data_IF_499442240691
#
_entry.id   IF_499442240691
#
_cell.length_a   1.000
_cell.length_b   1.000
_cell.length_c   1.000
_cell.angle_alpha   90.00
_cell.angle_beta   90.00
_cell.angle_gamma   90.00
#
_symmetry.space_group_name_H-M   'P 1'
#
loop_
_entity.id
_entity.type
_entity.pdbx_description
1 polymer ?
#
# COMPACT_ATOMS: atom_id res chain seq x y z
N UNK A 1 -12.39 4.92 -8.27
CA UNK A 1 -12.06 4.21 -7.19
C UNK A 1 -10.27 4.40 -7.03
N UNK A 2 -9.89 4.17 -8.47
CA UNK A 2 -8.48 3.98 -8.22
C UNK A 2 -7.49 4.98 -8.48
N UNK A 3 -7.95 5.90 -8.94
CA UNK A 3 -7.39 7.12 -8.61
C UNK A 3 -7.54 8.17 -6.78
N UNK A 4 -8.28 7.75 -6.42
CA UNK A 4 -8.27 8.23 -5.03
C UNK A 4 -7.40 7.05 -4.36
N UNK A 5 -8.18 6.03 -4.41
CA UNK A 5 -6.73 4.79 -3.70
C UNK A 5 -5.34 5.02 -4.17
N UNK A 6 -5.06 5.67 -5.58
CA UNK A 6 -3.72 5.82 -5.70
C UNK A 6 -2.81 7.13 -5.11
N UNK A 7 -3.63 8.52 -4.94
CA UNK A 7 -3.44 9.79 -4.62
C UNK A 7 -3.62 9.75 -3.21
N UNK A 8 -4.90 9.16 -2.55
CA UNK A 8 -5.12 9.29 -1.37
C UNK A 8 -4.15 9.37 -0.07
N UNK A 9 -3.46 7.92 0.13
CA UNK A 9 -2.34 8.16 1.11
C UNK A 9 -0.91 9.14 0.67
N UNK A 10 -0.64 9.66 -0.45
CA UNK A 10 0.18 10.51 -0.73
C UNK A 10 -0.57 11.89 -0.33
N UNK A 11 -1.78 12.50 -0.64
CA UNK A 11 -2.02 13.34 0.21
C UNK A 11 -2.89 13.41 1.44
N UNK A 12 -2.86 12.45 2.21
CA UNK A 12 -2.67 12.30 3.77
C UNK A 12 -1.23 12.65 4.19
N UNK A 13 -0.29 12.05 3.17
CA UNK A 13 0.95 12.69 3.86
C UNK A 13 1.42 13.83 3.67
N UNK A 14 1.00 14.23 2.21
CA UNK A 14 1.85 16.04 2.03
C UNK A 14 0.39 17.00 3.31
N UNK A 15 -0.84 16.39 3.85
CA UNK A 15 -1.16 17.48 4.22
C UNK A 15 -0.46 17.41 5.45
N UNK A 16 -0.15 16.35 6.55
CA UNK A 16 0.68 16.21 7.48
C UNK A 16 1.67 16.64 7.91
N UNK A 17 2.43 16.79 6.85
CA UNK A 17 3.85 17.67 6.20
C UNK A 17 3.74 19.05 6.03
N UNK A 18 2.67 19.36 5.98
CA UNK A 18 2.37 20.74 5.57
C UNK A 18 2.58 21.20 4.14
N UNK A 19 3.16 20.27 3.32
CA UNK A 19 3.20 20.38 1.72
C UNK A 19 2.01 20.74 1.31
N UNK A 20 1.51 21.86 1.01
CA UNK A 20 0.34 22.67 0.38
C UNK A 20 0.68 23.27 -1.04
N UNK A 21 0.15 23.11 -2.42
CA UNK A 21 -0.52 21.48 -2.41
C UNK A 21 -0.04 20.57 -2.42
N UNK A 22 -0.71 19.59 -2.41
CA UNK A 22 -0.66 18.04 -2.48
C UNK A 22 0.05 17.63 -3.66
N UNK A 23 1.45 16.83 -3.69
CA UNK A 23 2.17 16.65 -4.80
C UNK A 23 1.27 15.94 -6.36
N UNK A 24 -0.18 15.09 -5.38
CA UNK A 24 -0.46 14.04 -6.23
C UNK A 24 -1.52 15.78 -7.14
N UNK A 25 -1.43 16.75 -6.72
CA UNK A 25 -2.21 17.83 -7.78
C UNK A 25 -1.46 18.98 -8.09
N UNK A 26 -0.32 18.53 -8.39
CA UNK A 26 1.07 19.49 -8.96
C UNK A 26 1.61 18.86 -9.93
N UNK A 27 0.99 17.00 -10.29
CA UNK A 27 1.30 16.84 -11.49
C UNK A 27 0.11 15.82 -12.17
N UNK A 28 -0.16 16.20 -13.13
CA UNK A 28 -1.50 15.48 -13.75
C UNK A 28 -0.70 13.73 -13.72
N UNK A 29 0.68 13.40 -14.12
CA UNK A 29 1.39 12.41 -14.24
C UNK A 29 0.38 11.42 -12.95
N UNK A 30 0.35 11.37 -12.06
CA UNK A 30 -0.13 10.30 -10.99
C UNK A 30 -1.60 9.95 -11.32
N UNK A 31 -2.73 10.97 -11.43
CA UNK A 31 -3.47 10.57 -12.09
C UNK A 31 -4.16 9.95 -13.55
N UNK A 32 -3.10 10.25 -14.17
CA UNK A 32 -3.39 9.43 -15.58
C UNK A 32 -2.90 8.48 -15.92
N UNK A 33 -1.53 7.94 -14.68
CA UNK A 33 -1.32 6.55 -14.88
C UNK A 33 -2.26 5.83 -14.10
N UNK A 34 -3.00 6.18 -13.33
CA UNK A 34 -4.34 5.82 -11.56
C UNK A 34 -5.59 5.57 -13.14
N UNK A 35 -5.61 6.28 -14.01
CA UNK A 35 -6.86 6.20 -15.27
C UNK A 35 -6.29 5.03 -16.09
N UNK A 36 -5.37 5.38 -16.60
CA UNK A 36 -4.93 3.83 -17.28
C UNK A 36 -4.24 2.14 -16.55
N UNK A 37 -4.48 2.58 -15.78
CA UNK A 37 -4.22 0.98 -14.93
C UNK A 37 -5.77 0.69 -14.49
N UNK A 38 -6.45 1.47 -14.40
CA UNK A 38 -8.32 1.31 -14.14
C UNK A 38 -8.81 0.75 -15.75
N UNK A 39 -7.99 1.47 -16.68
CA UNK A 39 -8.83 1.00 -18.03
C UNK A 39 -8.31 -0.59 -18.18
N UNK A 40 -7.24 -0.93 -17.88
CA UNK A 40 -6.79 -2.03 -18.07
C UNK A 40 -7.06 -3.61 -17.26
N UNK A 41 -7.23 -2.75 -16.31
CA UNK A 41 -7.72 -3.72 -14.97
C UNK A 41 -9.35 -4.21 -15.58
N UNK A 42 -9.98 -2.86 -15.47
CA UNK A 42 -11.80 -2.77 -16.59
C UNK A 42 -11.42 -4.09 -17.46
N UNK A 43 -10.73 -3.85 -18.84
CA UNK A 43 -10.67 -4.79 -20.00
C UNK A 43 -10.41 -5.76 -19.60
N UNK A 44 -9.70 -6.07 -18.63
CA UNK A 44 -9.02 -8.01 -18.20
C UNK A 44 -10.19 -8.50 -17.37
N UNK A 45 -10.97 -7.75 -16.54
CA UNK A 45 -12.06 -8.18 -16.17
C UNK A 45 -13.23 -8.13 -17.40
N UNK A 46 -13.49 -7.70 -18.20
CA UNK A 46 -14.28 -7.82 -19.25
C UNK A 46 -14.04 -8.70 -20.48
N UNK A 47 -12.76 -9.15 -20.69
CA UNK A 47 -11.89 -10.11 -21.23
C UNK A 47 -12.79 -11.46 -20.58
N UNK A 48 -12.06 -11.38 -19.03
CA UNK A 48 -12.96 -12.48 -18.44
C UNK A 48 -14.12 -13.45 -18.28
N UNK A 49 -15.02 -12.27 -18.18
CA UNK A 49 -16.79 -11.98 -17.76
C UNK A 49 -17.37 -12.38 -19.25
N UNK A 50 -16.75 -12.26 -19.78
CA UNK A 50 -16.96 -12.33 -21.94
C UNK A 50 -16.81 -13.56 -22.04
N UNK A 51 -15.59 -14.42 -21.84
CA UNK A 51 -15.38 -15.68 -22.23
C UNK A 51 -15.99 -16.33 -21.76
N UNK A 52 -16.23 -17.12 -20.43
CA UNK A 52 -16.67 -18.69 -20.08
C UNK A 52 -17.59 -18.88 -19.48
N UNK A 53 -18.39 -19.96 -19.18
CA UNK A 53 -18.76 -21.21 -18.20
C UNK A 53 -18.26 -21.20 -17.05
N UNK A 54 -18.97 -21.82 -16.22
CA UNK A 54 -19.16 -21.70 -14.60
C UNK A 54 -17.94 -22.38 -13.73
N UNK A 55 -16.94 -23.59 -14.65
CA UNK A 55 -16.02 -23.52 -14.10
C UNK A 55 -14.85 -22.63 -14.10
N UNK A 56 -14.45 -21.69 -15.18
CA UNK A 56 -13.80 -20.98 -15.59
C UNK A 56 -13.19 -20.20 -14.40
N UNK A 57 -14.67 -19.99 -14.18
CA UNK A 57 -14.58 -18.58 -13.41
C UNK A 57 -14.32 -18.84 -11.91
N UNK A 58 -14.45 -19.96 -11.18
CA UNK A 58 -13.74 -19.87 -10.06
C UNK A 58 -11.92 -19.79 -10.56
N UNK A 59 -11.64 -20.54 -11.34
CA UNK A 59 -9.55 -20.24 -11.44
C UNK A 59 -9.27 -18.93 -11.71
N UNK A 60 -9.83 -18.38 -12.47
CA UNK A 60 -9.94 -16.88 -13.23
C UNK A 60 -10.41 -15.57 -11.90
N UNK A 61 -11.08 -16.03 -10.98
CA UNK A 61 -11.37 -15.05 -10.01
C UNK A 61 -10.19 -15.44 -8.39
N UNK A 62 -9.93 -17.15 -8.89
CA UNK A 62 -8.75 -16.95 -8.03
C UNK A 62 -7.60 -16.63 -8.44
N UNK A 63 -7.52 -16.15 -9.48
CA UNK A 63 -5.95 -15.81 -10.29
C UNK A 63 -5.85 -14.21 -9.94
N UNK A 64 -7.39 -13.22 -10.10
CA UNK A 64 -7.73 -12.06 -9.98
C UNK A 64 -7.17 -11.80 -8.52
N UNK A 65 -7.92 -12.43 -7.54
CA UNK A 65 -7.67 -12.20 -5.81
C UNK A 65 -6.28 -12.39 -5.83
N UNK A 66 -5.40 -13.07 -6.09
CA UNK A 66 -3.75 -13.42 -6.30
C UNK A 66 -3.45 -12.39 -7.05
N UNK A 67 -3.47 -11.62 -7.63
CA UNK A 67 -3.04 -10.54 -8.91
C UNK A 67 -3.11 -9.18 -8.03
N UNK A 68 -4.67 -8.99 -7.09
CA UNK A 68 -4.75 -7.78 -6.08
C UNK A 68 -4.12 -7.89 -4.86
N UNK A 69 -3.67 -9.37 -4.03
CA UNK A 69 -3.22 -8.91 -3.11
C UNK A 69 -1.68 -8.77 -3.28
N UNK A 70 -0.80 -9.58 -4.43
CA UNK A 70 0.01 -9.18 -5.10
C UNK A 70 0.59 -7.43 -4.96
N UNK A 71 -0.52 -6.96 -5.90
CA UNK A 71 -0.77 -5.68 -6.36
C UNK A 71 -0.52 -4.87 -4.82
N UNK A 72 -2.00 -5.09 -4.15
CA UNK A 72 -1.97 -4.27 -2.68
C UNK A 72 -0.23 -4.33 -1.78
N UNK A 73 -0.21 -5.60 -1.49
CA UNK A 73 1.03 -5.24 -1.17
C UNK A 73 2.22 -4.77 -1.83
N UNK A 74 2.67 -4.61 -2.64
CA UNK A 74 3.57 -4.00 -3.22
C UNK A 74 3.31 -2.38 -3.51
N UNK A 75 2.26 -1.75 -3.53
CA UNK A 75 1.34 -0.42 -3.12
C UNK A 75 1.85 -0.47 -1.51
N UNK A 76 1.39 -0.84 -0.68
CA UNK A 76 1.77 -0.75 0.39
C UNK A 76 3.30 -0.79 1.09
N UNK A 77 3.83 -1.45 0.51
CA UNK A 77 5.50 -1.78 0.48
C UNK A 77 6.04 -0.16 -0.29
N UNK A 78 5.94 0.00 -1.24
CA UNK A 78 6.23 1.49 -1.94
C UNK A 78 5.78 2.32 -1.15
N UNK A 79 4.68 2.67 -0.80
CA UNK A 79 3.74 3.68 -0.50
C UNK A 79 4.77 4.16 1.27
N UNK A 80 4.62 2.81 1.56
CA UNK A 80 5.23 3.08 2.88
C UNK A 80 6.58 3.83 3.22
N UNK A 81 7.39 2.98 2.21
CA UNK A 81 8.69 2.96 2.44
C UNK A 81 8.92 5.11 1.97
N UNK A 82 8.35 5.22 0.78
CA UNK A 82 8.16 6.31 0.58
C UNK A 82 8.06 7.83 1.12
N UNK A 83 6.42 6.95 2.01
CA UNK A 83 6.34 8.11 3.17
C UNK A 83 7.41 8.36 4.36
N UNK A 84 7.80 7.00 4.38
CA UNK A 84 9.06 7.54 5.58
C UNK A 84 10.09 8.35 5.11
N UNK A 85 10.29 8.23 3.68
CA UNK A 85 11.86 9.08 2.86
C UNK A 85 11.13 10.51 2.73
N UNK A 86 9.77 10.47 2.37
CA UNK A 86 9.34 12.05 2.49
C UNK A 86 9.37 12.49 3.79
N UNK A 87 8.81 12.09 5.01
CA UNK A 87 9.18 12.14 5.94
C UNK A 87 10.93 12.99 6.99
N UNK A 88 11.67 11.82 6.29
CA UNK A 88 13.07 12.43 6.50
C UNK A 88 13.68 13.46 5.95
N UNK A 89 13.09 13.69 4.18
CA UNK A 89 13.33 14.97 3.72
C UNK A 89 12.95 16.07 4.02
N UNK A 90 11.62 16.35 4.93
CA UNK A 90 11.26 17.48 5.48
C UNK A 90 11.81 17.42 6.82
N UNK A 91 13.01 17.15 6.99
CA UNK A 91 14.02 17.34 8.28
C UNK A 91 13.24 16.63 9.90
N UNK A 92 12.48 15.63 9.43
CA UNK A 92 12.26 14.71 10.53
C UNK A 92 12.83 13.53 10.80
N UNK A 93 13.86 13.28 10.43
CA UNK A 93 14.62 12.08 10.35
C UNK A 93 15.46 12.13 11.78
N UNK A 94 15.49 12.52 12.92
CA UNK A 94 15.58 12.39 14.08
C UNK A 94 14.14 12.18 15.03
N UNK A 95 12.61 12.04 14.24
CA UNK A 95 11.79 11.72 15.03
C UNK A 95 11.48 10.51 14.44
N UNK A 96 11.75 8.83 14.89
CA UNK A 96 11.33 7.85 14.21
C UNK A 96 10.49 7.13 14.48
N UNK A 97 9.62 7.72 15.28
CA UNK A 97 7.99 7.46 15.24
C UNK A 97 7.16 8.16 14.38
N UNK A 98 7.97 9.19 14.43
CA UNK A 98 6.78 10.21 13.33
C UNK A 98 7.20 9.62 11.90
N UNK A 99 8.13 9.07 11.10
CA UNK A 99 8.56 8.97 9.86
C UNK A 99 7.84 7.68 10.10
N UNK A 100 7.77 6.88 10.79
CA UNK A 100 7.30 5.66 10.75
C UNK A 100 5.73 5.18 10.58
N UNK A 101 5.22 6.30 11.49
CA UNK A 101 3.63 6.60 11.54
C UNK A 101 3.14 6.95 10.20
N UNK A 102 3.99 8.32 9.48
CA UNK A 102 4.04 8.57 8.27
C UNK A 102 3.91 7.90 7.16
N UNK A 103 5.10 6.72 7.13
CA UNK A 103 5.13 6.15 6.44
C UNK A 103 3.66 4.91 6.52
N UNK A 104 3.72 4.31 7.28
CA UNK A 104 2.90 3.51 7.57
C UNK A 104 1.00 3.79 7.29
N UNK A 105 0.90 5.22 7.79
CA UNK A 105 0.04 6.16 7.03
C UNK A 105 -0.68 6.28 5.49
N UNK A 106 0.63 6.47 4.80
CA UNK A 106 0.71 6.64 3.45
C UNK A 106 0.69 5.26 2.96
N UNK A 107 1.72 4.26 3.60
CA UNK A 107 0.74 3.17 2.74
C UNK A 107 -0.70 2.30 2.93
N UNK A 108 -0.99 2.03 3.89
CA UNK A 108 -2.23 1.91 4.06
C UNK A 108 -3.62 3.06 3.89
N UNK A 109 -2.87 4.26 3.91
CA UNK A 109 -4.40 5.13 3.69
C UNK A 109 -4.56 5.38 2.30
N UNK A 110 -4.36 4.38 1.01
CA UNK A 110 -4.89 4.73 0.16
C UNK A 110 -5.93 3.17 0.08
N UNK A 111 -5.81 1.79 0.68
CA UNK A 111 -6.63 1.19 0.94
C UNK A 111 -7.66 0.67 1.64
N UNK A 112 -7.11 2.23 2.84
CA UNK A 112 -8.43 2.50 3.51
C UNK A 112 -9.12 3.02 2.88
N UNK A 113 -9.06 4.53 2.30
CA UNK A 113 -10.02 4.89 1.28
C UNK A 113 -10.73 4.54 0.54
N UNK A 114 -10.06 3.22 -0.23
CA UNK A 114 -10.33 2.24 -0.94
C UNK A 114 -11.79 1.10 -0.50
N UNK A 115 -11.59 0.56 0.91
CA UNK A 115 -12.35 0.30 1.41
C UNK A 115 -13.76 0.94 2.04
N UNK A 116 -13.91 2.04 2.81
CA UNK A 116 -14.33 3.25 3.31
C UNK A 116 -15.68 3.33 2.35
N UNK A 117 -14.98 3.83 0.67
CA UNK A 117 -15.71 4.25 -0.46
C UNK A 117 -16.58 3.10 -1.27
N UNK A 118 -15.87 1.64 -1.05
CA UNK A 118 -16.61 0.37 -1.47
C UNK A 118 -17.73 0.16 0.20
N UNK A 119 -17.78 1.05 1.04
CA UNK A 119 -19.03 0.59 2.07
C UNK A 119 -18.58 -1.19 2.84
N UNK A 120 -17.06 -1.04 3.06
CA UNK A 120 -16.75 -2.23 3.82
C UNK A 120 -15.28 -1.62 4.99
N UNK A 121 -15.76 -2.26 5.72
CA UNK A 121 -14.64 -2.06 7.07
C UNK A 121 -13.14 -2.24 6.65
N UNK A 122 -12.41 -1.10 7.13
CA UNK A 122 -10.85 -1.27 5.98
C UNK A 122 -10.46 -2.64 6.70
N UNK A 123 -9.65 -3.18 5.72
CA UNK A 123 -8.49 -4.11 6.13
C UNK A 123 -7.47 -4.18 7.45
N UNK A 124 -6.78 -2.58 7.47
CA UNK A 124 -6.20 -2.76 9.03
C UNK A 124 -7.23 -2.85 10.40
N UNK A 125 -8.60 -2.84 10.17
CA UNK A 125 -9.28 -2.67 11.28
C UNK A 125 -10.01 -4.61 11.53
N UNK A 126 -9.80 -5.20 10.21
CA UNK A 126 -10.49 -6.83 10.29
C UNK A 126 -8.85 -7.74 10.25
N UNK A 127 -7.88 -7.50 9.89
CA UNK A 127 -6.95 -8.05 9.82
C UNK A 127 -5.80 -7.72 10.73
N UNK A 128 -5.38 -8.57 11.94
CA UNK A 128 -4.88 -8.23 13.10
C UNK A 128 -3.12 -8.03 12.67
N UNK A 129 -2.95 -8.11 11.66
CA UNK A 129 -1.28 -7.91 11.04
C UNK A 129 -1.36 -7.42 9.48
N UNK A 130 -2.39 -6.46 9.46
CA UNK A 130 -2.04 -5.64 8.01
C UNK A 130 -0.87 -4.31 8.46
N UNK A 131 -0.95 -3.46 9.58
CA UNK A 131 0.07 -2.29 9.42
C UNK A 131 1.27 -3.09 9.98
N UNK A 132 1.61 -4.05 10.50
CA UNK A 132 2.61 -4.60 11.19
C UNK A 132 3.65 -4.77 9.91
N UNK A 133 3.62 -5.44 9.38
CA UNK A 133 4.93 -5.41 7.83
C UNK A 133 5.52 -4.12 7.50
N UNK A 134 4.22 -3.09 7.65
CA UNK A 134 4.79 -1.73 7.19
C UNK A 134 5.79 -0.75 8.80
N UNK A 135 4.90 -1.52 9.71
CA UNK A 135 5.71 -0.60 11.44
C UNK A 135 7.18 -1.41 10.90
N UNK A 136 7.33 -2.77 10.69
CA UNK A 136 8.77 -3.79 10.76
C UNK A 136 9.67 -3.48 9.41
N UNK A 137 9.23 -3.21 8.23
CA UNK A 137 9.80 -2.84 7.29
C UNK A 137 10.10 -1.65 7.26
N UNK A 138 9.26 -0.80 7.64
CA UNK A 138 9.65 0.74 8.13
C UNK A 138 10.82 0.96 8.82
N UNK A 139 10.71 0.80 10.13
CA UNK A 139 12.23 0.56 10.96
C UNK A 139 13.48 0.23 10.21
N UNK A 140 13.01 -1.31 9.27
CA UNK A 140 13.94 -1.62 8.74
C UNK A 140 14.67 -0.82 7.96
N UNK A 141 13.67 0.01 7.19
CA UNK A 141 14.33 0.88 6.10
C UNK A 141 15.26 2.15 7.10
N UNK A 142 14.75 2.86 8.24
CA UNK A 142 15.43 3.46 8.87
C UNK A 142 16.88 3.46 9.23
N UNK A 143 16.84 2.33 9.40
CA UNK A 143 18.26 1.54 10.50
C UNK A 143 19.65 1.23 8.93
N UNK A 144 18.74 0.29 8.03
CA UNK A 144 19.27 0.30 6.88
C UNK A 144 20.18 1.88 5.68
N UNK A 145 19.42 2.78 5.66
CA UNK A 145 19.51 3.76 5.73
C UNK A 145 21.15 4.31 5.82
N UNK A 146 21.09 4.05 7.11
CA UNK A 146 22.48 4.74 8.03
C UNK A 146 23.80 3.90 7.51
N UNK A 147 23.39 2.60 7.05
CA UNK A 147 24.61 1.16 6.31
C UNK A 147 24.88 1.57 4.92
N UNK A 148 23.88 1.78 4.58
CA UNK A 148 23.84 1.28 2.83
C UNK A 148 23.53 2.30 1.86
N UNK A 149 23.28 2.28 1.05
CA UNK A 149 23.18 3.49 0.22
C UNK A 149 21.41 3.16 0.09
N UNK A 150 21.20 4.66 -0.67
CA UNK A 150 19.39 5.33 -0.25
C UNK A 150 18.50 4.20 -1.15
N UNK A 151 18.99 4.11 -2.47
CA UNK A 151 18.43 3.44 -3.34
C UNK A 151 18.11 1.90 -2.90
N UNK A 152 19.01 1.27 -2.44
CA UNK A 152 19.34 0.06 -1.96
C UNK A 152 18.78 -0.70 -0.75
N UNK A 153 18.82 0.67 0.10
CA UNK A 153 17.84 0.59 1.73
C UNK A 153 16.06 0.75 1.39
N UNK A 154 16.02 1.24 0.08
CA UNK A 154 14.92 1.71 -0.19
C UNK A 154 14.14 0.25 -0.68
N UNK A 155 15.17 -0.36 -2.13
CA UNK A 155 14.52 -1.43 -2.74
C UNK A 155 14.42 -2.66 -1.75
N UNK A 156 15.71 -2.71 -0.49
CA UNK A 156 15.46 -4.27 0.38
C UNK A 156 14.38 -3.64 1.16
N UNK A 157 13.69 -3.00 1.90
CA UNK A 157 12.62 -2.61 2.60
C UNK A 157 11.64 -2.93 2.08
N UNK A 158 11.29 -2.38 0.83
CA UNK A 158 10.03 -2.44 -0.26
C UNK A 158 9.73 -4.31 -0.53
N UNK A 159 10.68 -4.80 -0.69
CA UNK A 159 10.86 -6.44 -0.75
C UNK A 159 10.39 -7.20 0.45
N UNK A 160 11.11 -6.77 1.31
CA UNK A 160 11.03 -7.02 2.81
C UNK A 160 9.51 -6.86 3.34
N UNK A 161 9.05 -5.70 2.95
CA UNK A 161 7.20 -5.67 3.27
C UNK A 161 6.12 -6.11 2.42
N UNK A 162 6.78 -6.30 1.11
CA UNK A 162 5.62 -7.71 0.19
C UNK A 162 6.15 -9.17 0.76
N UNK A 163 7.21 -9.51 0.73
CA UNK A 163 7.10 -10.73 1.60
C UNK A 163 6.45 -10.84 2.73
N UNK A 164 6.84 -10.36 3.44
CA UNK A 164 5.96 -10.41 4.96
C UNK A 164 4.55 -9.93 4.58
N UNK A 165 3.89 -9.26 4.50
CA UNK A 165 2.73 -9.26 3.25
C UNK A 165 1.83 -10.03 2.88
N UNK A 166 2.97 -10.92 1.56
CA UNK A 166 2.31 -12.34 1.28
C UNK A 166 1.97 -13.52 2.24
N UNK A 167 3.31 -13.39 3.40
CA UNK A 167 3.07 -14.16 3.99
C UNK A 167 2.02 -14.43 4.53
N UNK A 168 1.99 -13.25 5.70
CA UNK A 168 1.30 -12.93 6.29
C UNK A 168 -0.36 -13.41 6.33
N UNK A 169 -0.59 -13.10 4.81
CA UNK A 169 -2.51 -13.05 4.05
C UNK A 169 -2.05 -14.73 4.04
N UNK A 170 -1.02 -15.34 3.55
CA UNK A 170 -1.09 -17.17 2.89
C UNK A 170 -1.55 -17.84 4.58
N UNK A 171 -0.37 -17.46 5.96
CA UNK A 171 -0.64 -18.19 6.77
C UNK A 171 -1.78 -17.70 7.55
N UNK A 172 -2.59 -17.00 6.68
CA UNK A 172 -3.90 -16.21 7.84
C UNK A 172 -3.27 -16.17 9.47
N UNK A 173 -2.13 -15.78 9.96
CA UNK A 173 -1.41 -14.97 11.17
C UNK A 173 -2.15 -13.85 11.43
N UNK A 174 -3.27 -14.24 12.15
CA UNK A 174 -4.14 -13.27 13.48
C UNK A 174 -3.24 -13.49 14.62
N UNK A 175 -3.17 -12.51 15.09
CA UNK A 175 -2.59 -11.73 16.62
C UNK A 175 -4.09 -12.62 17.63
N UNK A 176 -3.13 -13.20 18.39
CA UNK A 176 -4.47 -13.83 19.86
C UNK A 176 -5.77 -12.54 19.89
N UNK A 177 -6.79 -13.07 19.71
CA UNK A 177 -7.77 -12.39 20.14
C UNK A 177 -8.03 -12.25 21.59
N UNK A 178 -7.67 -10.87 22.17
CA UNK A 178 -7.80 -11.35 23.81
C UNK A 178 -9.84 -11.10 23.74
N UNK A 179 -10.14 -11.97 24.05
CA UNK A 179 -11.65 -12.06 24.57
C UNK A 179 -11.98 -11.21 25.69
N UNK A 180 -12.58 -10.21 25.94
CA UNK A 180 -13.08 -9.20 26.85
C UNK A 180 -14.44 -10.02 27.20
#
# INVERSE_FOLDING_TARGET
MSVITAVGGGIFRDLLLGATPPTALKSPFFIVISIIASIVAMLVALIIKSRREALSIFKAARFYNNLLLVSDAIGLGIFTVLGIDAGIAHGYSQNIFFIVFLGVLTGVGGGMIRDVIANQVPMIFRENIYALPCIIGGILYVYLQSVISHNLALFISVIFIVLIRIISEQRKLNLPRIEY
#
